data_IF_118693344274
#
_entry.id   IF_118693344274
#
_cell.length_a   1.000
_cell.length_b   1.000
_cell.length_c   1.000
_cell.angle_alpha   90.00
_cell.angle_beta   90.00
_cell.angle_gamma   90.00
#
_symmetry.space_group_name_H-M   'P 1'
#
loop_
_entity.id
_entity.type
_entity.pdbx_description
1 polymer ?
#
# COMPACT_ATOMS: atom_id res chain seq x y z
N UNK A 1 16.50 8.67 -44.92
CA UNK A 1 17.49 7.66 -44.19
C UNK A 1 17.36 7.99 -42.53
N UNK A 2 16.64 7.77 -41.66
CA UNK A 2 16.75 8.59 -40.12
C UNK A 2 17.79 7.45 -39.29
N UNK A 3 18.94 7.96 -39.16
CA UNK A 3 19.80 7.22 -37.79
C UNK A 3 18.75 6.94 -36.92
N UNK A 4 18.30 5.74 -36.19
CA UNK A 4 17.40 6.22 -35.04
C UNK A 4 19.29 5.89 -34.23
N UNK A 5 19.52 6.69 -33.67
CA UNK A 5 20.76 7.16 -32.74
C UNK A 5 20.39 5.77 -31.81
N UNK A 6 21.00 4.84 -31.49
CA UNK A 6 20.56 3.65 -30.99
C UNK A 6 21.43 3.88 -29.56
N UNK A 7 20.52 4.51 -28.57
CA UNK A 7 20.64 5.34 -27.34
C UNK A 7 21.67 3.98 -26.41
N UNK A 8 22.82 4.02 -26.36
CA UNK A 8 23.37 3.34 -25.47
C UNK A 8 23.66 3.52 -24.00
N UNK A 9 22.78 2.62 -23.31
CA UNK A 9 23.17 3.06 -21.67
C UNK A 9 24.22 2.62 -21.07
N UNK A 10 25.48 2.87 -20.21
CA UNK A 10 26.19 2.33 -19.63
C UNK A 10 25.57 1.53 -18.80
N UNK A 11 26.45 0.42 -18.13
CA UNK A 11 26.25 -0.59 -17.26
C UNK A 11 25.70 0.11 -16.14
N UNK A 12 26.04 1.07 -15.48
CA UNK A 12 25.41 1.64 -14.40
C UNK A 12 24.57 2.06 -14.75
N UNK A 13 23.93 2.86 -15.52
CA UNK A 13 22.69 3.36 -16.51
C UNK A 13 21.75 2.40 -16.42
N UNK A 14 21.92 1.27 -17.01
CA UNK A 14 21.11 -0.15 -17.09
C UNK A 14 20.40 0.09 -15.81
N UNK A 15 21.18 -0.44 -14.91
CA UNK A 15 20.99 -1.14 -13.22
C UNK A 15 20.20 0.04 -12.83
N UNK A 16 20.41 1.48 -12.88
CA UNK A 16 19.87 2.29 -12.33
C UNK A 16 18.66 2.03 -13.17
N UNK A 17 18.10 2.41 -14.17
CA UNK A 17 16.90 2.48 -14.59
C UNK A 17 15.72 0.84 -14.43
N UNK A 18 16.84 -0.10 -14.10
CA UNK A 18 16.28 -1.46 -13.84
C UNK A 18 15.64 -1.19 -12.32
N UNK A 19 16.52 -1.23 -11.48
CA UNK A 19 16.40 -1.22 -10.06
C UNK A 19 14.71 0.16 -10.16
N UNK A 20 15.03 1.77 -9.95
CA UNK A 20 13.64 2.49 -9.92
C UNK A 20 12.54 2.11 -11.12
N UNK A 21 12.90 0.93 -11.86
CA UNK A 21 11.55 0.60 -13.20
C UNK A 21 10.86 -0.90 -12.02
N UNK A 22 11.93 -1.40 -11.02
CA UNK A 22 11.02 -2.09 -10.21
C UNK A 22 10.68 -1.77 -9.21
N UNK A 23 10.64 -0.44 -8.67
CA UNK A 23 9.93 0.41 -7.87
C UNK A 23 9.05 0.64 -7.95
N UNK A 24 8.96 1.08 -9.44
CA UNK A 24 7.70 2.04 -9.68
C UNK A 24 6.55 1.31 -9.63
N UNK A 25 6.76 -0.21 -10.32
CA UNK A 25 6.00 -1.49 -10.43
C UNK A 25 5.66 -1.73 -9.33
N UNK A 26 6.85 -1.66 -7.79
CA UNK A 26 6.25 -2.78 -7.07
C UNK A 26 5.56 -1.42 -5.44
N UNK A 27 5.64 -0.27 -6.12
CA UNK A 27 5.36 0.78 -5.24
C UNK A 27 3.52 1.09 -5.82
N UNK A 28 3.30 0.65 -6.74
CA UNK A 28 2.22 0.86 -7.71
C UNK A 28 2.31 2.15 -8.26
N UNK A 29 3.35 3.00 -8.57
CA UNK A 29 2.80 4.45 -8.61
C UNK A 29 2.19 4.99 -9.65
N UNK A 30 1.87 3.96 -10.85
CA UNK A 30 1.02 4.32 -11.98
C UNK A 30 -0.32 4.35 -11.15
N UNK A 31 -1.01 3.99 -10.62
CA UNK A 31 -1.99 3.40 -9.80
C UNK A 31 -2.73 4.84 -8.71
N UNK A 32 -1.16 4.89 -7.91
CA UNK A 32 -1.62 5.84 -6.63
C UNK A 32 -1.56 7.24 -7.35
N UNK A 33 -0.86 7.52 -8.44
CA UNK A 33 -0.40 8.95 -8.30
C UNK A 33 -0.70 9.29 -10.22
N UNK A 34 -0.76 8.15 -10.41
CA UNK A 34 -1.42 8.95 -12.40
C UNK A 34 -0.16 8.99 -13.02
N UNK A 35 1.44 8.88 -12.78
CA UNK A 35 2.49 9.50 -13.63
C UNK A 35 2.77 7.92 -14.44
N UNK A 36 3.54 8.66 -15.24
CA UNK A 36 4.23 7.19 -16.12
C UNK A 36 6.03 7.14 -15.73
N UNK A 37 6.08 6.25 -15.84
CA UNK A 37 8.05 5.98 -15.80
C UNK A 37 8.59 6.95 -15.93
N UNK A 38 8.80 7.47 -17.17
CA UNK A 38 9.45 8.66 -17.16
C UNK A 38 9.35 9.57 -16.24
N UNK A 39 8.06 10.08 -16.16
CA UNK A 39 8.37 10.66 -15.29
C UNK A 39 8.70 10.85 -13.91
N UNK A 40 8.20 9.45 -13.43
CA UNK A 40 8.80 9.34 -12.25
C UNK A 40 10.48 9.06 -11.85
N UNK A 41 10.77 8.57 -12.92
CA UNK A 41 12.56 8.83 -13.45
C UNK A 41 13.05 10.05 -12.92
N UNK A 42 12.56 11.10 -13.32
CA UNK A 42 12.62 12.70 -13.07
C UNK A 42 13.25 12.77 -11.57
N UNK A 43 12.58 12.14 -10.54
CA UNK A 43 13.06 12.41 -8.81
C UNK A 43 12.29 11.37 -8.46
N UNK A 44 12.33 10.43 -8.39
CA UNK A 44 11.73 8.76 -8.06
C UNK A 44 11.78 8.83 -6.41
N UNK A 45 12.54 9.72 -5.58
CA UNK A 45 12.48 10.34 -4.32
C UNK A 45 10.91 10.70 -3.97
N UNK A 46 11.45 11.80 -4.76
CA UNK A 46 9.72 12.67 -4.17
C UNK A 46 8.59 12.21 -4.48
N UNK A 47 8.33 11.59 -5.71
CA UNK A 47 7.82 10.35 -6.28
C UNK A 47 6.69 9.44 -5.11
N UNK A 48 7.82 8.63 -4.60
CA UNK A 48 7.74 7.74 -3.56
C UNK A 48 7.37 7.99 -2.47
N UNK A 49 7.86 9.54 -2.09
CA UNK A 49 7.16 9.72 -0.72
C UNK A 49 5.80 10.22 -1.20
N UNK A 50 5.32 10.56 -2.27
CA UNK A 50 3.84 11.10 -2.15
C UNK A 50 2.77 9.99 -2.59
N UNK A 51 3.65 8.84 -3.22
CA UNK A 51 2.93 7.22 -3.14
C UNK A 51 2.28 6.90 -1.93
N UNK A 52 3.62 7.15 -0.81
CA UNK A 52 3.27 6.66 0.77
C UNK A 52 2.54 7.69 1.24
N UNK A 53 2.42 9.13 1.23
CA UNK A 53 1.15 9.85 1.76
C UNK A 53 0.18 9.33 1.33
N UNK A 54 0.28 9.04 0.09
CA UNK A 54 -1.11 8.23 -0.82
C UNK A 54 -2.04 7.48 -0.24
N UNK A 55 -0.82 6.12 -0.25
CA UNK A 55 -1.22 5.12 1.05
C UNK A 55 -2.42 5.06 1.92
N UNK A 56 -3.49 3.94 1.70
CA UNK A 56 -4.83 4.51 2.51
C UNK A 56 -3.87 4.20 3.84
N UNK A 57 -4.25 5.04 4.98
CA UNK A 57 -4.43 4.19 6.48
C UNK A 57 -5.24 3.54 6.68
N UNK A 58 -4.66 2.31 6.19
CA UNK A 58 -5.20 1.13 6.30
C UNK A 58 -5.73 1.16 7.89
N UNK A 59 -6.82 1.84 8.41
CA UNK A 59 -7.24 1.35 10.01
C UNK A 59 -6.97 -0.18 10.31
N UNK A 60 -6.14 -0.88 11.11
CA UNK A 60 -6.40 -1.91 11.51
C UNK A 60 -7.66 -2.43 11.75
N UNK A 61 -8.26 -2.61 10.72
CA UNK A 61 -9.66 -3.36 11.03
C UNK A 61 -9.34 -4.35 11.33
N UNK A 62 -9.30 -4.91 12.87
CA UNK A 62 -9.09 -5.87 13.42
C UNK A 62 -9.91 -7.04 13.31
N UNK A 63 -10.77 -6.99 11.86
CA UNK A 63 -11.24 -7.60 11.52
C UNK A 63 -13.24 -7.60 12.34
N UNK A 64 -13.14 -6.96 13.69
CA UNK A 64 -14.59 -6.86 14.53
C UNK A 64 -15.54 -5.74 14.06
N UNK A 65 -16.35 -6.45 13.33
CA UNK A 65 -17.71 -5.96 13.24
C UNK A 65 -18.06 -5.43 14.63
N UNK A 66 -18.89 -4.26 14.86
CA UNK A 66 -19.43 -3.99 16.39
C UNK A 66 -20.40 -5.21 16.48
N UNK A 67 -20.97 -5.83 17.72
CA UNK A 67 -21.86 -7.07 18.26
C UNK A 67 -23.31 -6.33 17.67
N UNK A 68 -24.06 -7.34 16.78
CA UNK A 68 -25.01 -6.88 16.70
C UNK A 68 -25.91 -6.74 18.32
N UNK A 69 -26.76 -6.17 18.43
CA UNK A 69 -27.51 -6.25 19.62
C UNK A 69 -28.04 -7.79 20.02
N UNK A 70 -28.54 -8.75 19.56
CA UNK A 70 -28.60 -10.02 19.56
C UNK A 70 -27.48 -10.59 20.44
N UNK A 71 -26.37 -10.04 20.20
CA UNK A 71 -24.78 -10.64 20.22
C UNK A 71 -24.55 -10.02 21.69
N UNK A 72 -24.71 -8.73 21.94
CA UNK A 72 -24.64 -7.97 23.24
C UNK A 72 -25.37 -8.35 23.67
N UNK A 73 -27.21 -9.05 23.63
CA UNK A 73 -27.90 -9.77 24.65
C UNK A 73 -27.13 -10.62 25.28
N UNK A 74 -26.41 -11.95 23.92
CA UNK A 74 -25.87 -13.04 24.75
C UNK A 74 -24.87 -13.09 25.45
N UNK A 75 -23.95 -12.01 25.05
CA UNK A 75 -22.92 -11.77 25.86
C UNK A 75 -23.14 -11.19 27.24
N UNK A 76 -23.90 -10.44 27.58
CA UNK A 76 -24.92 -10.37 29.00
C UNK A 76 -24.76 -11.11 29.74
N UNK A 77 -25.80 -11.89 29.01
CA UNK A 77 -26.60 -13.52 29.66
C UNK A 77 -25.43 -13.98 30.32
N UNK A 78 -24.21 -14.71 29.34
CA UNK A 78 -23.03 -15.93 29.56
C UNK A 78 -22.36 -14.94 31.03
N UNK A 79 -21.58 -13.49 31.44
CA UNK A 79 -21.47 -12.99 31.65
C UNK A 79 -22.29 -12.72 33.38
N UNK A 80 -23.48 -12.78 33.14
CA UNK A 80 -24.64 -13.04 34.71
C UNK A 80 -24.42 -14.37 35.24
N UNK A 81 -24.12 -15.38 34.49
CA UNK A 81 -24.51 -16.91 34.42
C UNK A 81 -22.84 -17.12 35.43
N UNK A 82 -21.93 -16.66 34.89
CA UNK A 82 -20.58 -16.85 35.29
C UNK A 82 -20.57 -15.87 36.46
N UNK A 83 -21.10 -14.82 36.67
CA UNK A 83 -20.75 -14.18 38.34
C UNK A 83 -21.93 -14.94 39.36
N UNK A 84 -23.13 -15.31 38.77
CA UNK A 84 -23.98 -16.16 39.91
C UNK A 84 -23.08 -17.67 40.27
N UNK A 85 -22.57 -17.93 39.14
CA UNK A 85 -21.44 -19.44 39.62
C UNK A 85 -20.47 -19.08 40.44
N UNK A 86 -19.80 -17.65 40.57
CA UNK A 86 -18.64 -17.45 41.61
C UNK A 86 -18.90 -17.25 43.02
N UNK A 87 -20.66 -16.88 43.52
CA UNK A 87 -21.06 -17.03 44.58
C UNK A 87 -21.76 -18.15 45.28
#
# INVERSE_FOLDING_TARGET
MSLEEQITFTPDQQVHLNAWSSVYIDAQIQQKLGITLSQFLINPGKYLFLAWLTAPHIPTNNGFLPLLPAQVAASRRIHQRWAEEEE
#
